data_IF_034432930788
#
_entry.id   IF_034432930788
#
_cell.length_a   1.000
_cell.length_b   1.000
_cell.length_c   1.000
_cell.angle_alpha   90.00
_cell.angle_beta   90.00
_cell.angle_gamma   90.00
#
_symmetry.space_group_name_H-M   'P 1'
#
loop_
_entity.id
_entity.type
_entity.pdbx_description
1 polymer ?
#
# COMPACT_ATOMS: atom_id res chain seq x y z
N UNK A 1 -17.28 -4.63 2.87
CA UNK A 1 -16.69 -5.74 3.43
C UNK A 1 -15.73 -5.70 4.31
N UNK A 2 -15.46 -6.74 5.07
CA UNK A 2 -13.92 -6.79 5.64
C UNK A 2 -13.55 -7.73 5.11
N UNK A 3 -11.97 -7.70 4.60
CA UNK A 3 -11.01 -8.70 3.99
C UNK A 3 -10.19 -8.65 5.31
N UNK A 4 -10.29 -10.30 5.28
CA UNK A 4 -9.18 -10.74 5.73
C UNK A 4 -7.85 -10.98 5.70
N UNK A 5 -7.30 -10.48 4.34
CA UNK A 5 -6.31 -10.78 3.39
C UNK A 5 -5.83 -8.90 3.22
N UNK A 6 -4.98 -9.31 2.09
CA UNK A 6 -4.54 -7.47 2.01
C UNK A 6 -4.62 -7.65 0.32
N UNK A 7 -4.56 -6.71 -0.50
CA UNK A 7 -4.43 -6.54 -2.01
C UNK A 7 -2.92 -5.81 -2.22
N UNK A 8 -2.76 -7.05 -3.13
CA UNK A 8 -1.30 -7.09 -4.09
C UNK A 8 -1.47 -6.67 -5.49
N UNK A 9 -0.95 -5.97 -6.00
CA UNK A 9 -0.80 -5.84 -7.01
C UNK A 9 -0.03 -6.62 -8.31
N UNK A 10 -0.74 -7.09 -9.56
CA UNK A 10 0.04 -7.38 -10.62
C UNK A 10 1.63 -6.55 -10.75
N UNK A 11 2.66 -7.40 -11.62
CA UNK A 11 3.53 -6.98 -12.00
C UNK A 11 3.31 -5.74 -12.94
N UNK A 12 3.76 -4.19 -11.94
CA UNK A 12 3.51 -3.40 -13.17
C UNK A 12 2.33 -2.86 -13.07
N UNK A 13 1.37 -3.17 -12.32
CA UNK A 13 -0.33 -2.68 -12.48
C UNK A 13 -0.41 -1.21 -11.47
N UNK A 14 0.39 -1.15 -10.71
CA UNK A 14 0.39 -0.18 -9.62
C UNK A 14 1.16 1.01 -10.51
N UNK A 15 -0.36 2.29 -11.31
CA UNK A 15 0.94 3.54 -12.25
C UNK A 15 0.46 4.49 -11.33
N UNK A 16 -0.31 4.35 -9.81
CA UNK A 16 -0.35 5.87 -9.20
C UNK A 16 -0.03 5.60 -7.92
N UNK A 17 0.69 6.64 -7.07
CA UNK A 17 1.22 6.99 -5.48
C UNK A 17 -0.37 6.71 -4.91
N UNK A 18 -1.09 7.91 -5.20
CA UNK A 18 -1.69 8.39 -3.90
C UNK A 18 -3.40 8.33 -4.05
N UNK A 19 -3.58 7.32 -5.65
CA UNK A 19 -4.80 7.03 -5.73
C UNK A 19 -4.82 5.59 -5.51
N UNK A 20 -4.07 4.98 -5.68
CA UNK A 20 -3.57 3.39 -5.13
C UNK A 20 -3.47 3.62 -3.61
N UNK A 21 -2.81 4.01 -3.31
CA UNK A 21 -2.93 3.92 -1.44
C UNK A 21 -4.10 4.45 -0.87
N UNK A 22 -5.05 5.09 -1.40
CA UNK A 22 -6.14 5.83 -0.89
C UNK A 22 -7.40 4.67 -1.53
N UNK A 23 -7.19 4.22 -2.62
CA UNK A 23 -8.08 2.83 -3.66
C UNK A 23 -7.61 1.67 -2.83
N UNK A 24 -7.02 1.09 -1.95
CA UNK A 24 -6.83 0.03 -1.24
C UNK A 24 -6.54 -0.87 -1.95
N UNK A 25 -5.07 -0.26 -2.53
CA UNK A 25 -3.87 -1.46 -2.80
C UNK A 25 -2.76 -1.49 -1.25
N UNK A 26 -2.81 -2.75 -0.87
CA UNK A 26 -1.63 -2.30 0.00
C UNK A 26 -0.67 -2.98 0.12
N UNK A 27 0.07 -3.45 -1.50
CA UNK A 27 1.38 -4.04 -1.86
C UNK A 27 1.59 -3.95 -3.04
N UNK A 28 2.65 -2.83 -3.80
CA UNK A 28 2.95 -2.63 -4.69
C UNK A 28 3.95 -3.31 -4.99
N UNK A 29 3.77 -4.74 -6.33
CA UNK A 29 4.49 -6.00 -6.87
C UNK A 29 4.96 -5.59 -8.66
N UNK A 30 6.37 -6.37 -8.57
CA UNK A 30 7.16 -6.79 -7.92
C UNK A 30 8.09 -5.66 -7.19
N UNK A 31 8.95 -5.96 -6.06
CA UNK A 31 9.94 -5.46 -5.43
C UNK A 31 11.03 -4.82 -6.70
N UNK A 32 12.23 -3.85 -6.57
CA UNK A 32 12.03 -2.89 -5.74
C UNK A 32 10.83 -1.73 -6.20
N UNK A 33 9.70 -1.51 -5.18
CA UNK A 33 8.91 -0.49 -6.26
C UNK A 33 9.40 0.85 -6.69
N UNK A 34 8.68 1.14 -7.38
CA UNK A 34 8.88 2.05 -8.81
C UNK A 34 7.94 3.30 -8.43
N UNK A 35 6.53 2.77 -8.22
CA UNK A 35 5.38 3.96 -8.23
C UNK A 35 5.06 4.24 -6.80
N UNK A 36 5.33 3.40 -5.65
CA UNK A 36 5.38 3.94 -4.31
C UNK A 36 7.12 3.52 -3.67
N UNK A 37 7.36 3.51 -2.03
CA UNK A 37 8.70 3.37 -2.04
C UNK A 37 8.40 5.15 -1.66
N UNK A 38 9.76 6.00 -2.03
CA UNK A 38 9.86 7.34 -1.32
C UNK A 38 8.76 8.01 -2.14
N UNK A 39 8.04 8.06 -2.72
CA UNK A 39 6.63 8.72 -3.35
C UNK A 39 5.99 8.31 -2.50
N UNK A 40 5.50 7.50 -2.33
CA UNK A 40 4.57 6.88 -0.86
C UNK A 40 5.06 7.82 0.50
N UNK A 41 5.95 7.61 1.06
CA UNK A 41 6.68 8.29 1.81
C UNK A 41 6.57 9.53 1.54
N UNK A 42 6.71 10.45 1.02
CA UNK A 42 6.25 11.87 0.96
C UNK A 42 4.86 12.21 0.77
N UNK A 43 3.80 11.56 0.02
CA UNK A 43 2.68 11.56 0.24
C UNK A 43 1.66 11.60 0.98
N UNK A 44 2.69 10.94 2.13
CA UNK A 44 2.50 10.52 3.69
C UNK A 44 2.66 12.15 4.68
N UNK A 45 3.83 12.41 4.11
CA UNK A 45 4.50 13.41 5.05
C UNK A 45 3.95 14.70 4.71
N UNK A 46 3.24 14.44 2.90
CA UNK A 46 2.91 16.36 2.60
C UNK A 46 1.13 15.66 3.12
N UNK A 47 0.73 15.01 3.82
CA UNK A 47 -0.94 14.70 4.54
C UNK A 47 -1.30 14.36 3.03
N UNK A 48 -1.18 13.62 2.14
CA UNK A 48 -2.11 13.34 0.91
C UNK A 48 -2.49 12.24 0.90
N UNK A 49 -1.95 10.80 1.96
CA UNK A 49 -1.97 9.96 2.29
C UNK A 49 -2.06 9.66 3.64
N UNK A 50 -2.95 9.27 4.69
CA UNK A 50 -3.01 9.39 5.91
C UNK A 50 -2.10 8.02 6.81
N UNK A 51 -1.44 8.23 7.40
CA UNK A 51 -0.43 7.62 8.04
C UNK A 51 -0.89 6.44 8.97
N UNK A 52 -2.39 6.91 9.55
CA UNK A 52 -3.28 5.72 10.05
C UNK A 52 -3.60 4.34 9.03
N UNK A 53 -3.94 5.45 7.51
CA UNK A 53 -4.33 3.99 6.62
C UNK A 53 -2.91 3.17 6.35
N UNK A 54 -1.76 3.75 6.03
CA UNK A 54 -0.77 2.92 5.79
C UNK A 54 -0.46 1.94 6.34
N UNK A 55 -0.58 2.37 8.00
CA UNK A 55 -0.40 1.22 9.32
C UNK A 55 -1.57 0.71 9.30
N UNK A 56 -2.87 0.47 9.12
CA UNK A 56 -3.77 -0.85 9.04
C UNK A 56 -3.69 -1.41 7.43
N UNK A 57 -2.95 -0.96 6.06
CA UNK A 57 -2.45 -2.22 5.33
C UNK A 57 -1.11 -2.81 5.77
N UNK A 58 -0.17 -2.32 6.63
CA UNK A 58 0.78 -3.08 7.23
C UNK A 58 0.54 -3.98 7.92
N UNK A 59 -0.59 -3.85 8.56
CA UNK A 59 -1.29 -4.66 10.08
C UNK A 59 -1.78 -5.77 9.13
N UNK A 60 -2.84 -6.07 8.16
CA UNK A 60 -3.33 -6.75 7.03
C UNK A 60 -2.34 -7.75 6.66
N UNK A 61 -0.95 -7.12 6.32
CA UNK A 61 0.09 -8.15 5.63
C UNK A 61 1.25 -8.85 6.95
N UNK A 62 1.12 -8.29 8.00
CA UNK A 62 1.80 -8.50 8.88
C UNK A 62 0.93 -9.92 9.55
N UNK A 63 -0.61 -9.89 9.65
CA UNK A 63 -1.87 -10.66 9.97
C UNK A 63 -1.59 -12.15 8.97
N UNK A 64 -1.30 -12.29 8.07
CA UNK A 64 -1.05 -12.92 6.55
C UNK A 64 0.01 -13.61 6.82
N UNK A 65 1.63 -13.01 7.40
CA UNK A 65 2.46 -13.59 7.59
C UNK A 65 2.96 -13.88 9.21
N UNK A 66 1.94 -13.93 9.91
CA UNK A 66 2.08 -14.51 11.07
C UNK A 66 1.35 -15.83 11.05
N UNK A 67 2.27 -17.09 10.65
CA UNK A 67 2.35 -18.67 10.77
C UNK A 67 1.77 -18.94 12.51
#
# INVERSE_FOLDING_TARGET
MELYGYVVSDWGAALQTIENANGGLDCEMPGPAKTWGENLVKAVKDNKVEEALINDKVKRILRIAKF
#
